data_IF_236580658305
#
_entry.id   IF_236580658305
#
_cell.length_a   1.000
_cell.length_b   1.000
_cell.length_c   1.000
_cell.angle_alpha   90.00
_cell.angle_beta   90.00
_cell.angle_gamma   90.00
#
_symmetry.space_group_name_H-M   'P 1'
#
loop_
_entity.id
_entity.type
_entity.pdbx_description
1 polymer ?
#
# COMPACT_ATOMS: atom_id res chain seq x y z
N UNK A 1 -62.43 -26.03 -29.29
CA UNK A 1 -60.85 -27.07 -29.37
C UNK A 1 -60.28 -26.12 -29.96
N UNK A 2 -59.26 -25.10 -29.04
CA UNK A 2 -58.45 -25.28 -28.17
C UNK A 2 -57.18 -25.85 -28.74
N UNK A 3 -56.54 -24.66 -29.13
CA UNK A 3 -54.83 -24.32 -29.30
C UNK A 3 -54.39 -23.49 -28.25
N UNK A 4 -53.88 -23.77 -27.06
CA UNK A 4 -53.64 -22.84 -26.41
C UNK A 4 -52.01 -23.54 -26.38
N UNK A 5 -50.54 -23.20 -26.83
CA UNK A 5 -49.50 -23.19 -26.08
C UNK A 5 -48.19 -21.88 -26.80
N UNK A 6 -48.42 -20.59 -26.08
CA UNK A 6 -47.27 -20.10 -26.50
C UNK A 6 -46.02 -20.18 -25.51
N UNK A 7 -45.07 -20.91 -25.93
CA UNK A 7 -43.73 -20.65 -25.21
C UNK A 7 -43.34 -19.36 -24.92
N UNK A 8 -43.14 -19.02 -24.10
CA UNK A 8 -42.00 -17.74 -23.60
C UNK A 8 -42.31 -17.65 -22.07
N UNK A 9 -41.01 -17.49 -21.04
CA UNK A 9 -40.13 -17.31 -21.06
C UNK A 9 -39.82 -17.45 -19.96
N UNK A 10 -39.06 -18.18 -19.08
CA UNK A 10 -38.35 -17.82 -17.96
C UNK A 10 -36.75 -17.53 -17.83
N UNK A 11 -37.16 -16.23 -18.00
CA UNK A 11 -35.71 -15.01 -18.39
C UNK A 11 -35.98 -13.88 -17.36
N UNK A 12 -35.68 -13.88 -16.21
CA UNK A 12 -35.84 -12.65 -15.31
C UNK A 12 -35.05 -12.87 -14.03
N UNK A 13 -34.92 -13.94 -13.62
CA UNK A 13 -33.99 -13.62 -11.82
C UNK A 13 -32.58 -13.84 -12.20
N UNK A 14 -31.73 -14.18 -13.59
CA UNK A 14 -30.65 -15.01 -13.74
C UNK A 14 -29.91 -13.35 -13.94
N UNK A 15 -30.55 -12.40 -14.98
CA UNK A 15 -30.00 -11.07 -15.06
C UNK A 15 -29.61 -9.82 -13.94
N UNK A 16 -30.65 -9.52 -13.28
CA UNK A 16 -30.24 -8.69 -12.02
C UNK A 16 -29.60 -9.21 -10.82
N UNK A 17 -28.88 -10.74 -11.08
CA UNK A 17 -27.78 -11.12 -10.07
C UNK A 17 -26.81 -11.31 -10.75
N UNK A 18 -26.82 -11.32 -12.13
CA UNK A 18 -25.37 -11.04 -12.48
C UNK A 18 -24.67 -9.85 -12.92
N UNK A 19 -25.94 -8.89 -13.25
CA UNK A 19 -25.78 -7.30 -13.09
C UNK A 19 -25.16 -6.57 -11.81
N UNK A 20 -25.32 -7.04 -10.84
CA UNK A 20 -25.24 -6.46 -9.23
C UNK A 20 -23.93 -7.36 -9.29
N UNK A 21 -23.68 -8.51 -9.41
CA UNK A 21 -21.98 -8.76 -9.16
C UNK A 21 -21.00 -7.72 -10.18
N UNK A 22 -21.38 -7.92 -11.93
CA UNK A 22 -20.82 -7.31 -12.55
C UNK A 22 -20.93 -5.47 -11.93
N UNK A 23 -21.64 -4.53 -11.33
CA UNK A 23 -21.25 -3.83 -10.89
C UNK A 23 -20.65 -3.88 -9.37
N UNK A 24 -20.71 -5.12 -8.72
CA UNK A 24 -19.48 -4.62 -7.14
C UNK A 24 -18.18 -4.79 -7.94
N UNK A 25 -18.09 -5.52 -8.98
CA UNK A 25 -16.79 -5.99 -9.90
C UNK A 25 -16.17 -4.34 -10.09
N UNK A 26 -16.46 -3.80 -11.10
CA UNK A 26 -17.08 -2.54 -11.31
C UNK A 26 -16.21 -1.54 -10.13
N UNK A 27 -17.10 -1.42 -9.45
CA UNK A 27 -17.06 -0.68 -8.39
C UNK A 27 -15.55 -0.96 -7.11
N UNK A 28 -15.38 -2.21 -6.98
CA UNK A 28 -14.14 -2.54 -6.99
C UNK A 28 -12.63 -2.47 -7.10
N UNK A 29 -12.78 -2.15 -8.89
CA UNK A 29 -11.73 -1.80 -9.57
C UNK A 29 -11.71 -0.21 -9.52
N UNK A 30 -13.07 0.97 -9.46
CA UNK A 30 -12.77 2.04 -8.86
C UNK A 30 -12.11 2.07 -7.60
N UNK A 31 -12.55 1.96 -6.72
CA UNK A 31 -11.70 1.70 -5.21
C UNK A 31 -10.42 1.46 -5.19
N UNK A 32 -9.72 0.47 -6.03
CA UNK A 32 -8.33 0.23 -6.43
C UNK A 32 -7.85 1.13 -6.97
N UNK A 33 -8.51 2.17 -8.40
CA UNK A 33 -7.59 2.64 -9.29
C UNK A 33 -7.96 4.36 -7.85
N UNK A 34 -8.89 4.07 -7.70
CA UNK A 34 -8.56 5.33 -6.13
C UNK A 34 -7.45 5.47 -5.25
N UNK A 35 -7.25 3.95 -4.88
CA UNK A 35 -6.01 4.09 -3.81
C UNK A 35 -4.90 4.05 -4.61
N UNK A 36 -5.01 3.41 -6.36
CA UNK A 36 -3.49 3.81 -6.92
C UNK A 36 -3.25 5.42 -6.64
N UNK A 37 -4.30 6.39 -7.15
CA UNK A 37 -4.33 7.54 -7.69
C UNK A 37 -3.77 7.97 -6.24
N UNK A 38 -4.43 8.14 -4.87
CA UNK A 38 -4.04 8.64 -3.66
C UNK A 38 -2.38 8.23 -3.38
N UNK A 39 -2.02 6.76 -3.56
CA UNK A 39 -0.51 6.98 -3.47
C UNK A 39 0.34 7.48 -4.74
N UNK A 40 -0.11 7.86 -6.20
CA UNK A 40 0.66 8.58 -7.23
C UNK A 40 0.52 10.24 -6.40
N UNK A 41 -0.35 10.65 -5.62
CA UNK A 41 -0.87 11.68 -5.31
C UNK A 41 0.28 12.20 -3.85
N UNK A 42 0.02 10.89 -3.03
CA UNK A 42 1.08 11.35 -1.92
C UNK A 42 2.92 11.20 -2.78
N UNK A 43 3.23 10.58 -3.59
CA UNK A 43 4.60 10.42 -4.39
C UNK A 43 4.83 12.01 -4.76
N UNK A 44 3.75 12.84 -5.47
CA UNK A 44 4.03 13.83 -6.05
C UNK A 44 4.09 14.74 -5.00
N UNK A 45 3.04 15.08 -3.97
CA UNK A 45 3.38 15.61 -2.71
C UNK A 45 4.66 15.21 -2.42
N UNK A 46 5.65 14.43 -2.12
CA UNK A 46 6.59 14.20 -1.81
C UNK A 46 7.94 15.19 -2.29
N UNK A 47 7.56 14.86 -3.77
CA UNK A 47 8.13 15.46 -5.32
C UNK A 47 7.84 16.96 -4.64
N UNK A 48 6.73 17.89 -4.79
CA UNK A 48 6.44 19.05 -4.78
C UNK A 48 7.41 19.59 -3.75
N UNK A 49 7.65 19.50 -2.52
CA UNK A 49 8.31 19.39 -1.40
C UNK A 49 9.48 19.88 -1.25
N UNK A 50 10.19 18.76 -2.31
CA UNK A 50 11.98 18.71 -2.53
C UNK A 50 12.51 19.53 -3.78
N UNK A 51 11.93 19.30 -4.77
CA UNK A 51 12.52 19.91 -6.06
C UNK A 51 12.93 21.13 -5.49
N UNK A 52 13.92 22.01 -6.42
CA UNK A 52 14.56 22.96 -6.32
C UNK A 52 14.47 23.40 -7.97
N UNK A 53 14.04 22.86 -9.08
CA UNK A 53 13.91 23.14 -10.30
C UNK A 53 12.19 23.65 -10.65
N UNK A 54 12.02 24.73 -10.68
CA UNK A 54 11.20 25.46 -11.21
C UNK A 54 10.10 25.09 -12.27
N UNK A 55 10.73 24.59 -13.65
CA UNK A 55 10.43 23.97 -14.53
C UNK A 55 9.93 22.69 -14.37
N UNK A 56 10.47 21.62 -12.90
CA UNK A 56 9.73 20.39 -12.71
C UNK A 56 8.86 20.34 -11.73
N UNK A 57 9.09 21.19 -10.81
CA UNK A 57 7.63 21.98 -9.81
C UNK A 57 6.46 22.11 -11.09
N UNK A 58 6.33 23.04 -12.02
CA UNK A 58 5.25 23.29 -12.58
C UNK A 58 4.63 22.38 -13.37
N UNK A 59 5.10 21.04 -13.60
CA UNK A 59 5.37 20.41 -14.83
C UNK A 59 4.17 19.21 -13.43
N UNK A 60 4.72 19.10 -11.70
CA UNK A 60 4.48 18.15 -11.12
C UNK A 60 3.02 18.65 -10.92
N UNK A 61 3.19 19.79 -10.44
CA UNK A 61 1.73 20.50 -9.82
C UNK A 61 0.87 20.06 -11.17
N UNK A 62 1.03 21.04 -12.37
CA UNK A 62 -0.75 19.85 -13.40
C UNK A 62 -0.98 18.73 -13.67
N UNK A 63 0.27 17.69 -12.56
CA UNK A 63 -0.02 16.53 -12.93
C UNK A 63 -0.98 15.81 -12.06
N UNK A 64 -0.38 16.43 -10.40
CA UNK A 64 -1.24 16.96 -9.45
C UNK A 64 -2.73 17.18 -9.32
N UNK A 65 -3.08 18.71 -10.75
CA UNK A 65 -4.23 19.14 -10.34
C UNK A 65 -4.98 17.98 -11.16
N UNK A 66 -4.54 17.39 -12.45
CA UNK A 66 -5.10 16.59 -13.56
C UNK A 66 -5.57 15.59 -12.39
N UNK A 67 -4.59 14.58 -11.77
CA UNK A 67 -4.89 13.52 -10.52
C UNK A 67 -5.55 13.88 -9.36
N UNK A 68 -5.86 14.92 -9.20
CA UNK A 68 -6.56 15.08 -7.87
C UNK A 68 -8.25 15.43 -8.62
N UNK A 69 -8.32 16.28 -9.66
CA UNK A 69 -9.58 16.76 -10.18
C UNK A 69 -10.22 15.00 -10.75
N UNK A 70 -9.11 13.96 -11.30
CA UNK A 70 -10.03 12.70 -11.87
C UNK A 70 -10.15 11.69 -10.85
N UNK A 71 -9.42 11.89 -9.33
CA UNK A 71 -9.65 11.22 -8.18
C UNK A 71 -11.34 11.80 -7.63
N UNK A 72 -11.35 13.56 -8.03
CA UNK A 72 -12.55 13.56 -6.84
C UNK A 72 -13.34 13.60 -8.06
N UNK A 73 -13.99 12.96 -8.91
CA UNK A 73 -14.78 12.73 -10.06
C UNK A 73 -14.97 11.45 -9.70
N UNK A 74 -14.10 10.30 -9.96
CA UNK A 74 -14.26 9.19 -9.63
C UNK A 74 -14.57 8.44 -8.00
N UNK A 75 -14.16 9.49 -7.04
CA UNK A 75 -14.52 9.46 -5.77
C UNK A 75 -16.04 9.67 -5.87
N UNK A 76 -17.13 10.23 -6.66
CA UNK A 76 -18.37 10.97 -6.41
C UNK A 76 -19.56 9.98 -6.94
N UNK A 77 -18.77 9.65 -8.20
CA UNK A 77 -19.03 8.48 -8.95
C UNK A 77 -18.71 7.57 -8.19
N UNK A 78 -18.05 6.76 -7.46
CA UNK A 78 -17.80 5.42 -6.78
C UNK A 78 -19.35 5.49 -5.39
N UNK A 79 -19.15 6.63 -4.81
CA UNK A 79 -19.76 7.25 -3.68
C UNK A 79 -21.44 6.95 -4.09
N UNK A 80 -21.78 7.39 -5.23
CA UNK A 80 -23.38 7.92 -5.85
C UNK A 80 -23.55 6.10 -5.77
N UNK A 81 -22.38 5.46 -6.74
CA UNK A 81 -23.19 4.17 -7.08
C UNK A 81 -22.85 3.01 -5.82
N UNK A 82 -22.43 3.09 -5.15
CA UNK A 82 -22.20 2.27 -4.07
C UNK A 82 -23.55 2.49 -3.01
N UNK A 83 -23.88 3.74 -3.21
CA UNK A 83 -24.98 3.87 -2.12
C UNK A 83 -26.26 3.41 -3.19
N UNK A 84 -26.28 3.69 -4.26
CA UNK A 84 -27.53 2.81 -5.06
C UNK A 84 -27.31 1.37 -4.97
N UNK A 85 -26.73 0.58 -4.94
CA UNK A 85 -26.11 -0.44 -4.89
C UNK A 85 -26.26 -0.94 -3.44
N UNK A 86 -26.18 -0.43 -2.06
CA UNK A 86 -26.75 -0.65 -1.09
C UNK A 86 -28.54 -0.76 -1.42
N UNK A 87 -29.01 0.99 -1.45
CA UNK A 87 -30.32 0.32 -1.61
C UNK A 87 -30.82 -1.10 -2.43
N UNK A 88 -30.19 -1.04 -3.79
CA UNK A 88 -30.50 -2.33 -4.23
C UNK A 88 -30.32 -3.38 -3.68
N UNK A 89 -29.68 -3.38 -2.89
CA UNK A 89 -28.99 -4.91 -1.86
C UNK A 89 -29.92 -5.22 -0.79
N UNK A 90 -31.14 -4.25 -0.13
CA UNK A 90 -32.04 -4.47 0.41
C UNK A 90 -31.71 -5.37 1.51
N UNK A 91 -32.64 -6.04 1.84
CA UNK A 91 -32.19 -7.26 3.27
C UNK A 91 -31.77 -8.77 2.06
N UNK A 92 -31.42 -8.57 1.42
CA UNK A 92 -30.74 -9.74 0.29
C UNK A 92 -29.81 -10.20 1.02
N UNK A 93 -29.69 -11.30 1.83
CA UNK A 93 -28.15 -12.09 2.38
C UNK A 93 -27.48 -12.45 1.34
N UNK A 94 -27.61 -12.08 0.26
CA UNK A 94 -26.47 -12.94 -0.59
C UNK A 94 -26.08 -11.60 -1.59
N UNK A 95 -26.50 -10.22 -1.33
CA UNK A 95 -26.21 -8.88 -1.89
C UNK A 95 -25.61 -8.19 -0.78
N UNK A 96 -26.37 -8.17 0.56
CA UNK A 96 -25.90 -7.17 1.12
C UNK A 96 -24.83 -7.08 1.86
N UNK A 97 -23.92 -8.19 2.17
CA UNK A 97 -22.41 -8.49 2.52
C UNK A 97 -21.51 -7.85 1.67
N UNK A 98 -21.82 -8.02 0.64
CA UNK A 98 -21.15 -7.60 -0.43
C UNK A 98 -21.15 -5.99 -1.31
N UNK A 99 -22.20 -4.86 -0.25
CA UNK A 99 -22.35 -3.76 -0.68
C UNK A 99 -21.65 -3.10 0.82
N UNK A 100 -21.90 -4.13 1.90
CA UNK A 100 -21.14 -3.37 3.10
C UNK A 100 -19.85 -3.66 3.05
N UNK A 101 -18.90 -4.44 2.44
CA UNK A 101 -17.60 -4.55 2.38
C UNK A 101 -17.44 -3.04 1.07
N UNK A 102 -17.79 -3.45 0.34
CA UNK A 102 -17.82 -2.05 -0.45
C UNK A 102 -17.80 -0.69 0.05
N UNK A 103 -18.78 -0.24 0.96
CA UNK A 103 -19.08 0.26 1.67
C UNK A 103 -18.07 0.63 2.69
N UNK A 104 -17.21 -0.40 3.07
CA UNK A 104 -16.10 -0.35 4.12
C UNK A 104 -15.10 0.39 3.46
N UNK A 105 -14.31 -0.31 2.39
CA UNK A 105 -13.25 -0.38 1.59
C UNK A 105 -13.08 0.83 1.21
N UNK A 106 -14.59 1.42 0.64
CA UNK A 106 -14.51 3.11 0.13
C UNK A 106 -14.32 3.92 1.22
N UNK A 107 -14.72 3.44 2.44
CA UNK A 107 -14.70 4.55 3.46
C UNK A 107 -12.76 4.92 3.69
N UNK A 108 -12.30 3.56 3.89
CA UNK A 108 -11.12 3.30 3.96
C UNK A 108 -10.16 4.25 2.93
N UNK A 109 -10.35 4.02 1.79
CA UNK A 109 -9.84 4.69 0.77
C UNK A 109 -9.82 6.62 0.96
N UNK A 110 -11.41 6.49 1.49
CA UNK A 110 -11.19 8.26 2.07
C UNK A 110 -10.96 8.73 2.79
N UNK A 111 -10.55 7.73 3.92
CA UNK A 111 -9.66 8.01 5.41
C UNK A 111 -8.24 8.20 5.13
N UNK A 112 -7.63 7.16 4.10
CA UNK A 112 -6.62 7.17 3.56
C UNK A 112 -6.09 8.77 3.14
N UNK A 113 -6.92 8.89 2.00
CA UNK A 113 -6.98 10.14 1.09
C UNK A 113 -6.98 11.68 1.78
N UNK A 114 -7.69 12.03 2.87
CA UNK A 114 -7.79 12.43 4.07
C UNK A 114 -6.73 12.44 4.55
N UNK A 115 -5.69 11.51 5.18
CA UNK A 115 -4.48 11.58 5.70
C UNK A 115 -3.16 11.76 5.29
N UNK A 116 -3.72 11.65 3.53
CA UNK A 116 -2.60 11.99 2.96
C UNK A 116 -2.04 13.63 2.53
N UNK A 117 -3.58 14.19 2.22
CA UNK A 117 -3.67 15.78 2.26
C UNK A 117 -3.58 16.09 3.76
N UNK A 118 -3.81 15.74 5.05
CA UNK A 118 -3.46 16.39 5.87
C UNK A 118 -1.64 16.31 5.92
N UNK A 119 -1.30 15.45 5.78
CA UNK A 119 0.06 15.47 6.01
C UNK A 119 0.72 15.97 5.01
N UNK A 120 0.09 16.19 3.80
CA UNK A 120 0.96 17.21 2.89
C UNK A 120 0.38 18.80 3.83
N UNK A 121 -0.37 19.03 3.60
CA UNK A 121 -1.28 20.60 4.80
C UNK A 121 -0.37 20.43 5.89
N UNK A 122 0.04 19.71 6.44
CA UNK A 122 1.16 20.11 7.89
C UNK A 122 2.39 20.38 7.05
N UNK A 123 3.15 19.78 6.39
CA UNK A 123 4.58 19.39 5.58
C UNK A 123 4.56 21.50 5.31
N UNK A 124 3.48 21.22 4.05
CA UNK A 124 3.68 22.86 3.45
C UNK A 124 3.62 23.99 4.53
N UNK A 125 2.35 24.09 5.79
CA UNK A 125 2.51 24.82 6.69
C UNK A 125 3.92 24.97 7.34
N UNK A 126 4.59 23.79 7.54
CA UNK A 126 6.04 23.83 8.29
C UNK A 126 7.19 24.80 7.30
N UNK A 127 6.84 24.25 5.98
CA UNK A 127 7.83 24.98 4.73
C UNK A 127 7.32 26.59 5.10
N UNK A 128 5.99 26.80 5.28
CA UNK A 128 5.41 28.59 5.12
C UNK A 128 6.15 29.03 6.28
N UNK A 129 6.52 28.66 7.17
CA UNK A 129 6.61 29.17 8.74
C UNK A 129 8.16 29.03 8.52
N UNK A 130 8.94 28.58 8.13
CA UNK A 130 10.01 28.96 7.88
C UNK A 130 10.41 29.51 7.07
N UNK A 131 10.06 29.49 5.96
CA UNK A 131 10.08 31.08 5.01
C UNK A 131 9.65 32.64 5.18
N UNK A 132 8.95 32.32 6.13
CA UNK A 132 8.08 33.37 6.95
C UNK A 132 9.84 33.96 8.00
N UNK A 133 10.20 32.60 8.85
CA UNK A 133 11.30 33.27 9.81
C UNK A 133 12.41 33.65 8.81
N UNK A 134 12.51 33.55 7.52
CA UNK A 134 13.87 34.09 7.43
C UNK A 134 13.66 35.77 6.86
N UNK A 135 12.90 36.38 6.88
CA UNK A 135 12.18 37.65 6.92
C UNK A 135 12.26 38.02 8.39
N UNK A 136 11.11 37.17 8.66
CA UNK A 136 11.04 38.07 10.17
C UNK A 136 11.82 36.43 11.59
N UNK A 137 13.21 37.14 11.63
CA UNK A 137 13.54 36.17 12.86
C UNK A 137 12.94 36.21 14.12
N UNK A 138 12.70 36.78 14.65
CA UNK A 138 11.88 37.34 15.70
C UNK A 138 10.86 37.14 15.37
N UNK A 139 10.24 36.55 15.08
CA UNK A 139 8.48 36.33 14.56
C UNK A 139 8.63 35.22 16.33
N UNK A 140 6.94 35.46 16.49
CA UNK A 140 6.52 34.25 17.73
C UNK A 140 5.67 33.21 16.83
N UNK A 141 5.93 31.92 17.61
CA UNK A 141 4.95 30.45 17.26
C UNK A 141 3.49 30.81 16.44
N UNK A 142 3.35 31.75 17.53
CA UNK A 142 1.13 32.63 17.49
C UNK A 142 1.33 33.37 15.48
N UNK A 143 2.27 34.42 15.96
CA UNK A 143 2.29 35.12 14.66
C UNK A 143 2.71 34.71 13.43
N UNK A 144 3.48 33.96 13.47
CA UNK A 144 3.83 32.47 12.26
C UNK A 144 2.69 31.84 12.05
N UNK A 145 1.59 30.93 12.53
CA UNK A 145 0.98 30.85 12.81
C UNK A 145 -0.77 31.47 12.10
N UNK A 146 -0.24 32.81 12.93
CA UNK A 146 -1.37 33.11 12.40
C UNK A 146 -1.40 33.95 11.20
N UNK A 147 -0.09 34.39 10.60
CA UNK A 147 0.32 34.71 9.14
C UNK A 147 0.00 33.19 8.31
N UNK A 148 0.21 32.31 8.12
CA UNK A 148 0.13 30.85 7.68
C UNK A 148 -1.69 30.48 7.41
N UNK A 149 -1.94 30.99 8.20
CA UNK A 149 -3.53 30.73 8.16
C UNK A 149 -4.37 31.74 7.69
N UNK A 150 -4.71 32.93 8.48
CA UNK A 150 -5.01 34.09 7.96
C UNK A 150 -5.11 34.98 6.30
N UNK A 151 -3.69 34.29 5.85
CA UNK A 151 -3.25 35.24 4.87
C UNK A 151 -2.71 36.49 5.16
N UNK A 152 -2.91 37.42 6.14
CA UNK A 152 -2.75 38.44 6.81
C UNK A 152 -1.28 38.46 6.50
N UNK A 153 0.03 37.33 6.80
CA UNK A 153 0.96 37.87 6.06
C UNK A 153 1.43 38.85 5.13
N UNK A 154 0.78 38.92 4.09
CA UNK A 154 0.23 40.07 2.92
C UNK A 154 0.84 41.01 3.57
N UNK A 155 0.09 41.49 4.42
CA UNK A 155 0.40 42.73 5.18
C UNK A 155 1.43 43.29 5.87
N UNK A 156 1.35 42.16 7.01
CA UNK A 156 2.95 41.91 7.85
C UNK A 156 4.23 42.27 6.62
N UNK A 157 4.32 41.37 5.60
CA UNK A 157 5.59 41.73 4.86
C UNK A 157 5.46 42.99 3.78
N UNK A 158 4.16 43.46 3.98
CA UNK A 158 4.31 44.84 2.93
C UNK A 158 5.01 46.02 3.81
N UNK A 159 4.55 45.63 5.23
CA UNK A 159 5.33 46.36 5.99
C UNK A 159 6.69 46.50 6.14
N UNK A 160 7.65 44.81 6.45
CA UNK A 160 8.84 45.23 6.16
C UNK A 160 9.17 45.47 4.94
N UNK A 161 8.57 45.42 3.75
CA UNK A 161 9.52 45.14 2.59
C UNK A 161 8.98 47.52 2.57
N UNK A 162 8.84 47.76 2.95
CA UNK A 162 8.49 49.26 3.61
C UNK A 162 10.21 50.11 4.31
N UNK A 163 10.30 48.91 5.14
CA UNK A 163 11.94 49.27 6.23
C UNK A 163 13.04 48.98 6.01
N UNK A 164 13.51 48.10 5.13
CA UNK A 164 14.88 47.94 4.86
C UNK A 164 15.65 47.00 3.42
N UNK A 165 16.81 47.32 3.00
CA UNK A 165 17.65 47.27 2.22
C UNK A 165 17.35 45.28 1.74
N UNK A 166 16.26 44.44 2.26
CA UNK A 166 16.22 43.20 1.66
C UNK A 166 14.72 42.91 1.62
N UNK A 167 14.49 43.90 0.67
CA UNK A 167 13.25 43.67 -0.38
C UNK A 167 13.50 43.15 -1.31
N UNK A 168 14.83 42.73 -1.88
CA UNK A 168 14.60 41.32 -2.91
C UNK A 168 14.01 39.92 -2.15
N UNK A 169 14.63 39.60 -1.29
CA UNK A 169 14.57 38.20 -0.45
C UNK A 169 13.34 38.84 0.10
N UNK A 170 12.40 40.00 0.58
CA UNK A 170 11.49 39.82 1.51
C UNK A 170 10.30 39.47 0.33
N UNK A 171 10.45 39.90 -1.49
CA UNK A 171 9.47 39.71 -2.28
C UNK A 171 9.49 38.53 -2.82
N UNK A 172 10.47 37.75 -2.98
CA UNK A 172 10.60 36.24 -3.10
C UNK A 172 10.20 35.83 -2.15
N UNK A 173 10.31 35.63 -0.92
CA UNK A 173 9.67 35.09 0.51
C UNK A 173 8.57 35.35 0.71
N UNK A 174 7.85 36.42 0.08
CA UNK A 174 6.33 36.73 0.16
C UNK A 174 5.19 35.94 -0.61
N UNK A 175 6.15 36.00 -2.09
CA UNK A 175 5.06 35.12 -3.13
C UNK A 175 5.61 33.45 -2.91
N UNK A 176 5.96 33.34 -2.43
CA UNK A 176 6.70 31.69 -2.18
C UNK A 176 5.47 31.16 -0.58
N UNK A 177 4.99 32.12 0.14
CA UNK A 177 4.63 32.08 1.25
C UNK A 177 2.64 31.98 0.71
N UNK A 178 2.92 32.66 -0.29
CA UNK A 178 1.28 32.74 -0.91
C UNK A 178 1.20 31.94 -1.69
N UNK A 179 2.18 31.33 -2.49
CA UNK A 179 1.90 29.82 -3.45
C UNK A 179 1.06 29.17 -2.16
N UNK A 180 2.15 29.00 -1.18
CA UNK A 180 2.11 27.73 -0.18
C UNK A 180 0.44 27.76 0.77
N UNK A 181 -0.19 29.04 0.67
CA UNK A 181 -1.31 29.36 1.70
C UNK A 181 -2.30 29.06 0.07
N UNK A 182 -2.23 29.11 -1.06
CA UNK A 182 -3.31 29.29 -2.21
C UNK A 182 -3.12 27.46 -2.27
N UNK A 183 -2.40 26.88 -1.85
CA UNK A 183 -2.18 25.29 -2.19
C UNK A 183 -2.36 24.75 -0.90
N UNK A 184 -2.85 25.11 -0.03
CA UNK A 184 -3.42 24.79 1.38
C UNK A 184 -5.11 25.13 1.48
N UNK A 185 -4.74 26.26 0.93
CA UNK A 185 -6.69 26.26 0.56
C UNK A 185 -7.28 24.97 -0.59
N UNK A 186 -6.60 24.97 -1.59
CA UNK A 186 -6.38 23.48 -2.03
C UNK A 186 -6.79 22.43 -1.81
N UNK A 187 -6.38 21.99 -0.90
CA UNK A 187 -6.54 20.92 0.11
C UNK A 187 -7.35 20.74 1.23
N UNK A 188 -7.65 22.05 2.17
CA UNK A 188 -8.76 21.68 2.60
C UNK A 188 -10.07 21.67 2.04
N UNK A 189 -10.19 22.74 0.58
CA UNK A 189 -11.13 22.02 -0.51
C UNK A 189 -11.31 20.69 -0.33
N UNK A 190 -10.95 19.64 -0.76
CA UNK A 190 -10.31 18.46 -0.70
C UNK A 190 -11.26 17.72 -0.11
N UNK A 191 -10.27 18.07 1.35
CA UNK A 191 -10.54 17.30 2.81
C UNK A 191 -11.94 17.65 3.06
N UNK A 192 -12.56 19.24 2.83
CA UNK A 192 -14.24 19.04 2.83
C UNK A 192 -14.84 18.26 1.90
N UNK A 193 -14.76 18.56 0.89
CA UNK A 193 -15.06 17.43 -0.29
C UNK A 193 -15.23 15.92 0.29
N UNK A 194 -14.19 15.30 0.75
CA UNK A 194 -13.91 13.96 1.19
C UNK A 194 -14.93 13.30 2.29
N UNK A 195 -14.80 14.49 3.38
CA UNK A 195 -15.36 14.44 4.62
C UNK A 195 -17.03 14.59 4.86
N UNK A 196 -17.69 15.34 3.36
CA UNK A 196 -18.98 15.20 2.69
C UNK A 196 -19.49 14.15 2.32
N UNK A 197 -18.27 13.63 1.53
CA UNK A 197 -18.78 11.68 1.28
C UNK A 197 -18.56 10.97 2.22
N UNK A 198 -17.91 10.66 3.45
CA UNK A 198 -17.76 10.60 4.38
C UNK A 198 -19.62 10.45 4.69
N UNK A 199 -19.90 11.73 5.20
CA UNK A 199 -20.90 12.22 5.78
C UNK A 199 -22.29 10.54 4.90
N UNK A 200 -22.34 11.39 3.58
CA UNK A 200 -23.60 10.76 2.72
C UNK A 200 -23.21 9.76 2.91
N UNK A 201 -21.98 8.59 3.10
CA UNK A 201 -22.33 7.29 3.59
C UNK A 201 -22.77 6.48 4.82
N UNK A 202 -22.42 7.59 5.36
CA UNK A 202 -23.20 6.87 6.67
C UNK A 202 -25.06 7.25 6.89
N UNK A 203 -25.46 8.45 6.18
CA UNK A 203 -26.67 8.36 6.10
C UNK A 203 -27.43 7.30 5.43
N UNK A 204 -26.76 6.58 5.01
CA UNK A 204 -27.94 4.70 4.72
C UNK A 204 -27.49 3.68 5.92
N UNK A 205 -26.94 4.32 6.84
CA UNK A 205 -26.70 2.94 7.65
C UNK A 205 -27.65 2.99 8.80
N UNK A 206 -28.41 4.17 9.21
CA UNK A 206 -29.67 4.59 10.32
C UNK A 206 -30.79 3.19 9.70
N UNK A 207 -30.98 3.26 8.39
CA UNK A 207 -32.03 2.46 8.21
C UNK A 207 -31.97 0.45 8.75
N UNK A 208 -31.10 -0.21 8.73
CA UNK A 208 -30.56 -1.72 8.75
C UNK A 208 -29.93 -1.71 9.89
N UNK A 209 -30.02 -1.77 11.28
CA UNK A 209 -29.67 -3.38 11.77
C UNK A 209 -31.18 -3.58 12.53
N UNK A 210 -31.02 -5.08 12.51
CA UNK A 210 -29.54 -5.97 13.13
C UNK A 210 -29.55 -6.95 12.70
N UNK A 211 -28.65 -7.42 11.55
CA UNK A 211 -28.56 -9.04 11.78
C UNK A 211 -26.90 -9.03 11.05
N UNK A 212 -25.93 -8.13 11.52
CA UNK A 212 -24.38 -7.98 10.36
C UNK A 212 -23.71 -8.31 11.44
N UNK A 213 -23.71 -8.85 12.85
CA UNK A 213 -22.42 -9.59 13.60
C UNK A 213 -22.02 -10.61 13.38
N UNK A 214 -22.09 -11.27 12.01
CA UNK A 214 -22.06 -12.80 11.97
C UNK A 214 -20.74 -12.42 10.65
N UNK A 215 -20.47 -11.17 10.04
CA UNK A 215 -19.80 -11.30 8.91
C UNK A 215 -18.29 -10.49 8.76
N UNK A 216 -17.94 -9.84 9.88
CA UNK A 216 -16.70 -9.39 10.32
C UNK A 216 -15.78 -10.44 10.27
N UNK A 217 -16.06 -11.61 10.71
CA UNK A 217 -15.23 -12.78 11.17
C UNK A 217 -14.71 -13.02 10.02
N UNK A 218 -15.73 -13.82 8.62
CA UNK A 218 -15.73 -13.60 7.55
C UNK A 218 -14.46 -13.30 6.57
N UNK A 219 -15.02 -11.87 6.92
CA UNK A 219 -14.35 -10.94 5.92
C UNK A 219 -12.63 -10.66 6.06
N UNK A 220 -12.66 -10.65 7.38
CA UNK A 220 -10.93 -10.04 8.12
C UNK A 220 -10.37 -12.20 7.55
N UNK A 221 -10.39 -13.25 7.54
CA UNK A 221 -9.86 -14.28 7.33
C UNK A 221 -9.55 -13.99 5.89
N UNK A 222 -10.18 -13.43 4.63
CA UNK A 222 -9.77 -13.37 3.28
C UNK A 222 -8.91 -11.88 3.50
N UNK A 223 -9.08 -11.38 3.67
CA UNK A 223 -7.92 -10.10 3.67
C UNK A 223 -6.56 -10.41 4.48
N UNK A 224 -6.22 -11.38 5.42
CA UNK A 224 -5.61 -11.94 6.02
C UNK A 224 -4.62 -13.09 5.23
N UNK A 225 -5.37 -13.63 4.30
CA UNK A 225 -5.02 -14.53 3.18
C UNK A 225 -3.69 -13.92 2.24
N UNK A 226 -4.28 -12.09 1.66
CA UNK A 226 -3.50 -12.09 0.60
C UNK A 226 -1.97 -11.51 1.36
N UNK A 227 -2.37 -10.96 2.61
CA UNK A 227 -0.94 -10.43 3.19
C UNK A 227 0.00 -11.51 3.47
N UNK A 228 -0.85 -13.04 3.79
CA UNK A 228 0.82 -14.05 3.68
C UNK A 228 1.03 -14.27 2.57
N UNK A 229 0.21 -14.58 1.31
CA UNK A 229 0.44 -14.73 0.14
C UNK A 229 1.78 -13.68 -0.32
N UNK A 230 1.93 -12.24 0.18
CA UNK A 230 3.18 -11.75 -0.05
C UNK A 230 4.63 -12.26 0.54
N UNK A 231 4.23 -12.29 2.09
CA UNK A 231 5.18 -13.38 2.57
C UNK A 231 5.70 -14.52 2.24
N UNK A 232 5.18 -15.84 2.18
CA UNK A 232 5.12 -16.51 1.70
C UNK A 232 6.19 -16.64 -0.07
N UNK A 233 5.91 -15.74 -0.66
CA UNK A 233 6.40 -15.15 -1.71
C UNK A 233 8.23 -14.88 -1.36
N UNK A 234 8.31 -14.30 -0.35
CA UNK A 234 9.80 -13.85 0.41
C UNK A 234 10.50 -15.04 0.43
N UNK A 235 9.47 -15.88 1.71
CA UNK A 235 10.24 -16.72 2.10
C UNK A 235 10.07 -18.17 1.36
N UNK A 236 9.52 -17.99 0.17
CA UNK A 236 10.29 -18.72 -0.99
C UNK A 236 11.63 -18.63 -1.97
N UNK A 237 11.92 -17.25 -1.90
CA UNK A 237 13.04 -16.50 -2.59
C UNK A 237 14.13 -17.28 -1.34
N UNK A 238 14.15 -16.79 -0.39
CA UNK A 238 15.13 -17.31 0.89
C UNK A 238 15.01 -18.23 0.77
N UNK A 239 14.68 -19.65 1.23
CA UNK A 239 14.60 -21.02 0.81
C UNK A 239 15.39 -21.39 -0.81
N UNK A 240 14.96 -20.24 -1.42
CA UNK A 240 15.56 -20.92 -3.01
C UNK A 240 17.05 -20.56 -2.61
N UNK A 241 17.60 -19.48 -2.13
CA UNK A 241 18.91 -19.15 -1.57
C UNK A 241 19.63 -19.87 -0.59
N UNK A 242 19.09 -20.36 0.20
CA UNK A 242 19.41 -21.19 1.47
C UNK A 242 19.66 -22.77 1.08
N UNK A 243 18.99 -23.22 0.07
CA UNK A 243 19.09 -24.44 -0.70
C UNK A 243 20.19 -24.29 -1.88
N UNK A 244 20.54 -23.29 -2.45
CA UNK A 244 21.90 -22.94 -3.17
C UNK A 244 22.75 -23.18 -2.09
N UNK A 245 23.47 -22.47 -0.86
CA UNK A 245 24.04 -22.46 -0.17
C UNK A 245 24.12 -23.65 0.73
N UNK A 246 23.64 -24.53 0.76
CA UNK A 246 23.86 -25.67 1.98
C UNK A 246 24.15 -26.75 0.82
N UNK A 247 23.91 -26.92 -0.61
CA UNK A 247 24.31 -27.82 -1.75
C UNK A 247 25.43 -27.16 -2.10
N UNK A 248 26.09 -25.95 -2.00
CA UNK A 248 27.71 -25.75 -1.19
C UNK A 248 28.46 -26.18 -0.36
N UNK A 249 27.82 -25.93 0.77
CA UNK A 249 28.60 -26.46 1.68
C UNK A 249 28.73 -28.17 1.83
N UNK A 250 27.41 -29.02 1.94
CA UNK A 250 27.44 -30.40 1.64
C UNK A 250 28.64 -31.07 0.54
N UNK A 251 29.05 -30.28 -0.72
CA UNK A 251 29.86 -30.60 -1.70
C UNK A 251 31.49 -30.80 -0.85
N UNK A 252 31.45 -29.38 -0.45
CA UNK A 252 32.88 -28.87 0.42
C UNK A 252 33.05 -30.31 1.64
N UNK A 253 32.20 -30.52 2.41
CA UNK A 253 32.54 -31.59 3.38
C UNK A 253 32.68 -33.18 3.00
N UNK A 254 32.29 -34.07 1.43
CA UNK A 254 32.34 -34.58 0.86
C UNK A 254 33.34 -34.96 0.36
N UNK A 255 34.03 -33.65 -0.31
CA UNK A 255 35.35 -33.50 -0.67
C UNK A 255 36.54 -33.82 0.58
N UNK A 256 36.38 -33.09 1.91
CA UNK A 256 36.86 -33.40 2.79
C UNK A 256 37.23 -34.82 3.46
N UNK A 257 35.84 -35.29 3.50
CA UNK A 257 35.87 -37.15 4.11
C UNK A 257 36.87 -37.99 2.82
N UNK A 258 36.54 -37.95 1.56
CA UNK A 258 37.40 -38.44 0.74
C UNK A 258 38.96 -38.36 0.91
N UNK A 259 38.98 -37.25 1.15
CA UNK A 259 40.68 -36.60 0.95
C UNK A 259 41.26 -37.51 2.79
N UNK A 260 40.49 -37.34 3.68
CA UNK A 260 40.71 -37.88 4.84
C UNK A 260 40.64 -39.50 4.66
N UNK A 261 40.09 -40.18 4.44
CA UNK A 261 39.69 -41.95 3.53
C UNK A 261 41.36 -41.97 3.14
N UNK A 262 41.27 -41.22 1.87
CA UNK A 262 42.86 -41.74 1.28
C UNK A 262 44.26 -41.51 2.40
N UNK A 263 43.75 -40.40 2.53
CA UNK A 263 45.27 -40.03 3.36
C UNK A 263 45.60 -41.74 4.74
N UNK A 264 44.19 -42.08 5.45
CA UNK A 264 44.19 -42.81 6.25
C UNK A 264 44.15 -44.47 5.63
N UNK A 265 43.95 -44.89 4.09
CA UNK A 265 43.99 -45.59 3.57
C UNK A 265 45.76 -45.56 3.18
N UNK A 266 46.09 -44.52 2.82
CA UNK A 266 47.73 -44.82 2.68
C UNK A 266 48.82 -44.87 3.98
N UNK A 267 48.39 -44.41 5.02
CA UNK A 267 48.84 -44.55 6.57
C UNK A 267 48.45 -45.73 6.67
N UNK A 268 47.43 -46.86 6.55
CA UNK A 268 47.02 -48.20 7.05
C UNK A 268 48.03 -48.79 6.09
N UNK A 269 48.23 -48.65 4.76
CA UNK A 269 48.89 -49.20 3.94
C UNK A 269 50.47 -49.42 4.31
N UNK A 270 50.57 -47.90 4.96
CA UNK A 270 52.24 -47.82 5.03
C UNK A 270 52.24 -48.55 6.73
N UNK A 271 51.35 -48.94 7.67
CA UNK A 271 51.53 -50.25 8.71
C UNK A 271 51.56 -51.02 8.75
N UNK A 272 50.36 -51.19 7.52
CA UNK A 272 50.36 -52.99 7.68
C UNK A 272 51.35 -53.81 6.29
N UNK A 273 52.33 -53.08 5.58
CA UNK A 273 53.49 -53.23 4.86
C UNK A 273 54.35 -53.37 6.22
N UNK A 274 54.52 -53.07 7.45
CA UNK A 274 55.29 -53.25 8.57
C UNK A 274 55.03 -54.36 9.11
N UNK A 275 53.54 -54.81 8.93
CA UNK A 275 52.81 -56.00 10.11
C UNK A 275 53.37 -57.33 9.28
N UNK A 276 53.00 -57.53 8.30
CA UNK A 276 53.18 -58.40 7.37
C UNK A 276 54.36 -59.78 8.01
N UNK A 277 55.39 -59.65 7.90
CA UNK A 277 56.59 -60.58 8.03
C UNK A 277 56.41 -61.50 9.23
N UNK A 278 55.36 -60.94 10.23
CA UNK A 278 55.38 -61.63 11.38
C UNK A 278 54.45 -63.20 11.97
N UNK A 279 53.70 -63.31 10.99
CA UNK A 279 52.43 -64.55 11.42
C UNK A 279 52.17 -65.72 10.45
N UNK A 280 53.33 -65.23 9.53
CA UNK A 280 53.26 -67.33 8.97
C UNK A 280 53.69 -68.39 9.59
N UNK A 281 54.40 -68.39 10.41
CA UNK A 281 54.58 -69.51 10.99
C UNK A 281 53.93 -70.65 12.14
N UNK A 282 52.43 -70.46 11.97
CA UNK A 282 51.92 -71.75 12.98
C UNK A 282 50.91 -72.04 12.24
N UNK A 283 50.76 -73.60 12.11
CA UNK A 283 49.52 -73.91 12.64
C UNK A 283 48.44 -74.91 10.90
N UNK A 284 49.03 -76.63 10.96
CA UNK A 284 48.92 -76.99 9.77
C UNK A 284 48.38 -78.15 10.55
N UNK A 285 46.59 -78.86 10.81
CA UNK A 285 46.16 -80.46 11.35
C UNK A 285 44.79 -80.60 10.66
N UNK A 286 43.96 -81.36 9.49
CA UNK A 286 43.47 -82.45 9.53
C UNK A 286 42.41 -82.66 10.17
N UNK A 287 40.86 -82.85 9.23
CA UNK A 287 40.53 -83.79 9.54
C UNK A 287 39.22 -84.21 8.21
N UNK A 288 39.16 -85.36 7.93
CA UNK A 288 38.05 -85.19 6.66
C UNK A 288 36.87 -85.97 6.88
N UNK A 289 35.65 -85.88 5.88
CA UNK A 289 34.20 -86.45 6.41
C UNK A 289 33.86 -87.50 6.21
N UNK A 290 32.26 -88.29 6.82
CA UNK A 290 31.54 -88.79 6.27
C UNK A 290 30.88 -88.73 4.95
N UNK A 291 30.02 -90.02 4.60
CA UNK A 291 28.87 -90.26 3.47
C UNK A 291 27.61 -89.17 3.58
#
# INVERSE_FOLDING_TARGET
>A
MGNLSGGQTGAGAGGGLQDFYAEVDELRNAIDTINANISRIEALHGKALTDIDEANLSQTERTLEALSSETSQLNNNTANRIRLLKSKAGSDPSKAPQATTLDRNFKNALRKYQMVEKTYADRTREQMARQYRIVRPEATEEEVQQACEDGSGQQIFSQELLRGNRRGEARSALREVQARHNEIQKIEKTIIELAQLFQEMDQLVTEQEPMVEQIDQRGEEIVQNVDKAQEEIGQAVEKARSRRRKKWWCLLIVRKCTCFLVIHDLIFSRYNCRRLPLLLAVGTVINPAPP
#
